data_IF_125624325478
#
_entry.id   IF_125624325478
#
_cell.length_a   1.000
_cell.length_b   1.000
_cell.length_c   1.000
_cell.angle_alpha   90.00
_cell.angle_beta   90.00
_cell.angle_gamma   90.00
#
_symmetry.space_group_name_H-M   'P 1'
#
loop_
_entity.id
_entity.type
_entity.pdbx_description
1 polymer ?
#
# COMPACT_ATOMS: atom_id res chain seq x y z
N UNK A 1 -25.30 -2.53 54.38
CA UNK A 1 -25.23 -2.09 53.20
C UNK A 1 -24.00 -2.18 52.79
N UNK A 2 -23.52 -3.15 51.77
CA UNK A 2 -22.26 -3.29 51.23
C UNK A 2 -22.57 -4.38 50.28
N UNK A 3 -22.37 -3.63 49.02
CA UNK A 3 -21.51 -4.72 47.75
C UNK A 3 -22.72 -5.53 46.81
N UNK A 4 -22.70 -5.49 45.37
CA UNK A 4 -21.34 -4.89 44.80
C UNK A 4 -21.98 -4.74 43.03
N UNK A 5 -21.57 -3.42 42.15
CA UNK A 5 -22.13 -3.64 41.00
C UNK A 5 -21.88 -4.84 40.05
N UNK A 6 -22.86 -5.41 39.64
CA UNK A 6 -22.39 -6.03 38.51
C UNK A 6 -21.91 -5.56 37.03
N UNK A 7 -20.88 -5.35 36.54
CA UNK A 7 -20.42 -4.60 35.55
C UNK A 7 -20.99 -5.91 34.21
N UNK A 8 -21.76 -5.85 33.68
CA UNK A 8 -22.09 -6.73 32.53
C UNK A 8 -21.31 -6.09 31.32
N UNK A 9 -19.76 -6.41 31.05
CA UNK A 9 -18.98 -6.54 29.92
C UNK A 9 -20.03 -6.86 28.53
N UNK A 10 -20.69 -6.63 28.12
CA UNK A 10 -21.18 -6.66 26.71
C UNK A 10 -20.22 -6.86 25.95
N UNK A 11 -18.99 -7.72 25.47
CA UNK A 11 -18.07 -8.19 24.70
C UNK A 11 -18.80 -8.10 23.56
N UNK A 12 -19.08 -7.13 22.72
CA UNK A 12 -18.91 -6.62 21.18
C UNK A 12 -18.11 -7.92 20.55
N UNK A 13 -18.51 -8.66 19.78
CA UNK A 13 -17.57 -9.42 19.17
C UNK A 13 -17.18 -8.56 18.13
N UNK A 14 -15.85 -7.63 17.99
CA UNK A 14 -16.00 -7.07 16.95
C UNK A 14 -16.02 -7.92 15.38
N UNK A 15 -17.47 -7.48 15.13
CA UNK A 15 -17.44 -8.01 13.81
C UNK A 15 -15.94 -7.20 12.51
N UNK A 16 -15.68 -7.79 12.11
CA UNK A 16 -14.81 -7.12 10.92
C UNK A 16 -15.56 -7.09 10.15
N UNK A 17 -16.55 -6.33 10.29
CA UNK A 17 -17.63 -6.12 8.63
C UNK A 17 -16.42 -4.95 7.82
N UNK A 18 -15.31 -5.46 7.40
CA UNK A 18 -14.88 -5.60 5.86
C UNK A 18 -16.13 -5.77 5.20
N UNK A 19 -16.85 -4.93 4.59
CA UNK A 19 -18.02 -4.91 3.72
C UNK A 19 -17.49 -5.08 2.20
N UNK A 20 -16.74 -6.87 2.13
CA UNK A 20 -16.61 -7.32 0.92
C UNK A 20 -17.19 -7.40 0.05
N UNK A 21 -18.39 -6.53 -0.19
CA UNK A 21 -18.73 -6.23 -1.57
C UNK A 21 -17.60 -6.64 -2.64
N UNK A 22 -17.08 -7.31 -3.18
CA UNK A 22 -16.32 -8.24 -3.99
C UNK A 22 -16.86 -7.27 -5.27
N UNK A 23 -16.27 -5.72 -5.39
CA UNK A 23 -16.71 -4.97 -6.73
C UNK A 23 -16.41 -5.67 -7.91
N UNK A 24 -16.86 -5.69 -8.65
CA UNK A 24 -16.39 -6.61 -10.06
C UNK A 24 -16.03 -5.42 -10.57
N UNK A 25 -14.41 -5.70 -11.50
CA UNK A 25 -14.04 -4.91 -12.13
C UNK A 25 -14.69 -3.89 -12.99
N UNK A 26 -14.71 -2.79 -12.85
CA UNK A 26 -16.01 -2.01 -14.07
C UNK A 26 -14.56 -2.12 -15.68
N UNK A 27 -13.31 -2.58 -15.50
CA UNK A 27 -12.53 -2.60 -16.34
C UNK A 27 -11.87 -3.65 -16.40
N UNK A 28 -11.04 -4.52 -17.39
CA UNK A 28 -9.73 -5.17 -17.02
C UNK A 28 -8.61 -4.85 -16.70
N UNK A 29 -8.55 -3.15 -16.76
CA UNK A 29 -7.52 -2.46 -16.35
C UNK A 29 -7.62 -1.21 -15.75
N UNK A 30 -6.58 -1.05 -14.97
CA UNK A 30 -6.46 0.38 -14.20
C UNK A 30 -5.02 1.09 -14.80
N UNK A 31 -5.36 2.32 -15.49
CA UNK A 31 -4.07 2.47 -15.56
C UNK A 31 -3.46 3.35 -14.62
N UNK A 32 -2.35 3.28 -14.13
CA UNK A 32 -1.79 4.16 -12.84
C UNK A 32 -0.53 4.54 -13.49
N UNK A 33 0.24 5.68 -12.45
CA UNK A 33 1.40 6.14 -12.59
C UNK A 33 2.11 6.06 -11.26
N UNK A 34 3.25 6.03 -11.49
CA UNK A 34 4.20 6.30 -10.25
C UNK A 34 5.03 7.55 -10.50
N UNK A 35 5.03 7.85 -9.45
CA UNK A 35 6.33 9.13 -9.55
C UNK A 35 7.11 9.52 -8.15
N UNK A 36 8.53 9.95 -8.11
CA UNK A 36 9.07 10.15 -7.32
C UNK A 36 9.67 9.04 -6.61
N UNK A 37 9.73 7.83 -7.60
CA UNK A 37 10.40 7.15 -6.95
C UNK A 37 11.45 6.45 -6.26
N UNK A 38 11.76 7.10 -4.84
CA UNK A 38 13.20 7.27 -4.53
C UNK A 38 13.36 5.59 -3.59
N UNK A 39 14.68 5.43 -4.28
CA UNK A 39 15.02 3.97 -3.77
C UNK A 39 16.54 4.60 -2.92
N UNK A 40 16.51 4.30 -1.96
CA UNK A 40 17.73 4.88 -0.67
C UNK A 40 18.94 4.14 -1.33
N UNK A 41 19.71 4.80 -1.81
CA UNK A 41 21.35 4.29 -2.20
C UNK A 41 21.79 3.29 -1.50
N UNK A 42 21.82 3.90 0.11
CA UNK A 42 22.83 2.97 1.78
C UNK A 42 22.02 2.17 1.76
N UNK A 43 20.67 2.23 1.63
CA UNK A 43 19.47 1.01 1.97
C UNK A 43 18.39 0.91 0.88
N UNK A 44 18.90 -0.21 -0.81
CA UNK A 44 18.20 -0.55 -1.58
C UNK A 44 16.94 -1.15 -1.15
N UNK A 45 16.28 -1.28 0.17
CA UNK A 45 15.09 -1.65 0.40
C UNK A 45 14.38 -0.71 1.07
N UNK A 46 14.97 0.38 0.69
CA UNK A 46 13.82 1.65 0.97
C UNK A 46 13.45 2.17 -0.46
N UNK A 47 12.34 2.28 -0.70
CA UNK A 47 11.12 2.93 -1.76
C UNK A 47 10.51 3.93 -0.96
N UNK A 48 10.18 4.91 -1.55
CA UNK A 48 9.03 6.05 -1.88
C UNK A 48 8.19 6.27 -2.77
N UNK A 49 6.80 6.86 -2.96
CA UNK A 49 6.63 7.32 -4.60
C UNK A 49 5.26 7.54 -3.91
N UNK A 50 4.40 7.85 -5.18
CA UNK A 50 3.23 8.33 -4.98
C UNK A 50 2.72 7.60 -6.29
N UNK A 51 1.65 7.45 -6.14
CA UNK A 51 0.72 6.28 -6.97
C UNK A 51 -0.49 7.69 -7.07
N UNK A 52 -0.78 7.56 -8.62
CA UNK A 52 -1.45 8.19 -9.16
C UNK A 52 -2.52 7.22 -10.03
N UNK A 53 -3.90 7.23 -9.84
CA UNK A 53 -4.79 6.04 -10.77
C UNK A 53 -6.03 6.59 -10.72
N UNK A 54 -7.36 5.90 -11.62
CA UNK A 54 -8.67 6.54 -11.76
C UNK A 54 -9.04 6.14 -9.99
N UNK A 55 -9.85 7.54 -9.50
CA UNK A 55 -10.27 7.17 -8.13
C UNK A 55 -9.56 7.38 -7.04
N UNK A 56 -8.37 7.37 -6.94
CA UNK A 56 -7.01 7.24 -6.08
C UNK A 56 -5.48 8.32 -6.44
N UNK A 57 -5.49 8.99 -5.47
CA UNK A 57 -4.08 9.18 -5.09
C UNK A 57 -3.41 9.76 -4.06
N UNK A 58 -1.92 8.89 -3.94
CA UNK A 58 -2.15 8.22 -2.68
C UNK A 58 -0.05 8.39 -2.45
N UNK A 59 0.03 8.22 -1.35
CA UNK A 59 1.65 8.52 -1.33
C UNK A 59 2.30 7.39 -0.27
N UNK A 60 3.16 6.23 -0.89
CA UNK A 60 3.41 5.41 -0.39
C UNK A 60 5.04 5.36 0.13
N UNK A 61 5.07 5.12 1.58
CA UNK A 61 5.91 5.49 2.79
C UNK A 61 7.09 4.65 2.15
N UNK A 62 8.29 5.24 2.63
CA UNK A 62 8.77 5.99 3.98
C UNK A 62 8.94 7.53 3.64
N UNK A 63 8.04 8.62 3.88
CA UNK A 63 8.77 9.96 3.83
C UNK A 63 9.44 9.99 5.87
N UNK A 64 10.87 9.84 5.56
CA UNK A 64 11.04 10.14 7.28
C UNK A 64 11.17 11.71 7.53
N UNK A 65 10.18 11.92 8.57
CA UNK A 65 10.75 13.43 8.86
C UNK A 65 10.67 12.34 10.72
N UNK A 66 11.47 11.94 10.74
CA UNK A 66 11.78 11.25 12.60
C UNK A 66 13.28 11.73 12.76
N UNK A 67 13.87 12.73 13.01
CA UNK A 67 15.28 12.99 13.97
C UNK A 67 14.82 12.40 15.05
N UNK A 68 15.92 11.56 15.15
CA UNK A 68 16.40 10.55 16.35
C UNK A 68 16.98 9.05 15.95
N UNK A 69 18.34 9.22 16.02
CA UNK A 69 19.10 8.37 16.25
C UNK A 69 18.80 6.79 16.13
N UNK A 70 17.62 6.74 15.12
CA UNK A 70 17.46 5.20 14.88
C UNK A 70 17.69 5.37 13.08
N UNK A 71 18.28 4.28 12.29
CA UNK A 71 17.83 4.41 11.07
C UNK A 71 16.27 4.08 10.24
N UNK A 72 15.66 4.28 8.95
CA UNK A 72 14.61 3.88 8.52
C UNK A 72 14.96 2.24 8.74
N UNK A 73 14.21 1.72 9.31
CA UNK A 73 13.57 0.51 9.27
C UNK A 73 13.82 -0.26 7.55
N UNK A 74 14.66 -0.68 6.97
CA UNK A 74 14.46 -1.16 5.52
C UNK A 74 13.11 -2.49 5.29
N UNK A 75 12.44 -1.90 4.40
CA UNK A 75 11.32 -2.80 4.15
C UNK A 75 12.37 -4.28 3.99
N UNK A 76 11.47 -5.25 4.59
CA UNK A 76 11.24 -6.62 4.13
C UNK A 76 11.07 -7.09 2.83
N UNK A 77 12.10 -8.15 2.23
CA UNK A 77 11.46 -8.55 0.91
C UNK A 77 10.78 -9.11 0.76
N UNK A 78 9.35 -9.29 0.17
CA UNK A 78 8.05 -9.94 -0.58
C UNK A 78 6.92 -9.49 0.77
N UNK A 79 7.28 -8.52 1.72
CA UNK A 79 6.57 -7.96 2.95
C UNK A 79 5.44 -6.85 2.30
N UNK A 80 4.30 -6.83 2.53
CA UNK A 80 3.12 -5.73 1.74
C UNK A 80 2.55 -4.80 2.90
N UNK A 81 3.05 -3.54 2.38
CA UNK A 81 2.72 -2.81 2.81
C UNK A 81 1.65 -1.59 2.51
N UNK A 82 1.44 -0.62 3.53
CA UNK A 82 0.08 -0.16 2.90
C UNK A 82 0.86 1.34 2.67
N UNK A 83 -0.28 2.21 1.59
CA UNK A 83 0.30 3.20 1.40
C UNK A 83 -0.66 4.22 2.72
N UNK A 84 -0.27 5.66 2.51
CA UNK A 84 -1.12 6.27 2.90
C UNK A 84 -2.79 6.68 2.83
N UNK A 85 -2.89 6.03 1.98
CA UNK A 85 -4.43 5.85 1.75
C UNK A 85 -4.70 4.27 1.58
N UNK A 86 -5.38 3.84 2.76
CA UNK A 86 -4.89 2.23 2.99
C UNK A 86 -5.60 0.93 1.78
N UNK A 87 -6.57 1.42 0.77
CA UNK A 87 -6.86 1.09 -0.07
C UNK A 87 -5.68 0.59 -1.44
N UNK A 88 -4.45 1.12 -1.24
CA UNK A 88 -3.26 0.94 -2.04
C UNK A 88 -2.35 0.16 -1.14
N UNK A 89 -1.70 -0.61 -1.28
CA UNK A 89 -0.71 -1.52 -0.58
C UNK A 89 -0.19 -1.75 -1.85
N UNK A 90 1.67 -2.21 -1.37
CA UNK A 90 2.66 -2.33 -2.14
C UNK A 90 3.79 -3.26 -1.74
N UNK A 91 4.37 -4.15 -2.95
CA UNK A 91 5.84 -4.67 -2.23
C UNK A 91 7.06 -4.72 -2.58
N UNK A 92 7.71 -4.38 -2.15
CA UNK A 92 9.07 -4.22 -3.38
C UNK A 92 10.64 -5.07 -3.21
N UNK A 93 10.99 -5.24 -3.90
CA UNK A 93 12.22 -6.77 -3.35
C UNK A 93 13.00 -5.81 -4.27
N UNK A 94 14.22 -5.55 -4.00
CA UNK A 94 15.87 -4.72 -3.84
C UNK A 94 16.44 -5.30 -5.53
N UNK A 95 16.09 -6.76 -4.64
CA UNK A 95 17.15 -7.51 -5.62
C UNK A 95 17.08 -7.75 -7.12
N UNK A 96 15.66 -7.63 -7.67
CA UNK A 96 15.05 -7.36 -8.96
C UNK A 96 14.65 -5.94 -9.63
N UNK A 97 14.61 -4.90 -8.65
CA UNK A 97 14.18 -3.51 -8.62
C UNK A 97 12.42 -4.24 -8.77
N UNK A 98 11.84 -4.98 -8.29
CA UNK A 98 10.07 -5.04 -8.99
C UNK A 98 9.67 -5.10 -8.10
N UNK A 99 8.84 -3.61 -8.18
CA UNK A 99 7.43 -3.07 -7.50
C UNK A 99 5.97 -3.63 -7.88
N UNK A 100 5.83 -4.18 -6.48
CA UNK A 100 4.24 -5.07 -6.18
C UNK A 100 3.51 -3.82 -6.42
N UNK A 101 1.89 -3.45 -6.95
CA UNK A 101 1.22 -2.70 -6.18
C UNK A 101 -0.12 -3.43 -6.81
N UNK A 102 -0.99 -3.06 -5.30
CA UNK A 102 -2.26 -3.39 -5.40
C UNK A 102 -3.48 -2.19 -4.73
N UNK A 103 -4.33 -2.59 -5.92
CA UNK A 103 -5.81 -0.74 -5.64
C UNK A 103 -6.63 -1.40 -5.36
N UNK A 104 -7.57 -1.04 -4.40
CA UNK A 104 -9.22 -1.60 -4.19
C UNK A 104 -9.33 0.35 -4.77
N UNK A 105 -10.82 0.04 -5.03
CA UNK A 105 -11.64 1.40 -5.51
C UNK A 105 -12.92 0.77 -5.66
N UNK A 106 -13.63 2.11 -6.33
CA UNK A 106 -14.84 2.09 -6.72
C UNK A 106 -14.88 1.11 -8.03
N UNK A 107 -14.05 1.05 -8.90
CA UNK A 107 -13.96 0.13 -10.47
C UNK A 107 -13.33 -1.68 -9.97
N UNK A 108 -12.53 -1.48 -8.92
CA UNK A 108 -12.83 -3.16 -8.85
C UNK A 108 -11.42 -3.31 -7.82
N UNK A 109 -10.54 -4.04 -7.51
CA UNK A 109 -9.39 -4.68 -6.95
C UNK A 109 -8.78 -5.20 -7.95
N UNK A 110 -7.07 -4.10 -8.21
CA UNK A 110 -6.52 -4.17 -9.46
C UNK A 110 -5.44 -4.47 -8.83
N UNK A 111 -4.06 -5.21 -9.59
CA UNK A 111 -2.51 -5.61 -9.02
C UNK A 111 -1.66 -5.19 -10.28
N UNK A 112 -0.85 -4.65 -9.99
CA UNK A 112 0.17 -4.91 -11.00
C UNK A 112 2.10 -4.86 -10.99
N UNK A 113 3.08 -4.77 -11.28
CA UNK A 113 4.18 -4.77 -11.17
C UNK A 113 4.57 -4.31 -12.04
N UNK A 114 5.97 -3.48 -11.73
CA UNK A 114 7.03 -2.79 -12.85
C UNK A 114 8.54 -2.82 -11.72
N UNK A 115 9.54 -2.57 -12.58
CA UNK A 115 10.86 -2.76 -12.54
C UNK A 115 11.40 -0.99 -12.09
N UNK A 116 11.46 -1.36 -11.06
CA UNK A 116 12.33 0.43 -10.44
C UNK A 116 13.47 0.27 -10.18
N UNK A 117 14.68 1.21 -11.14
CA UNK A 117 16.11 1.38 -11.29
C UNK A 117 16.24 2.51 -10.30
N UNK A 118 17.30 2.80 -9.85
CA UNK A 118 18.02 3.68 -9.10
C UNK A 118 17.83 4.82 -9.50
N UNK A 119 17.72 5.00 -11.25
CA UNK A 119 17.58 6.22 -11.89
C UNK A 119 16.75 6.62 -12.73
N UNK A 120 15.63 7.35 -11.78
CA UNK A 120 14.39 7.97 -12.31
C UNK A 120 13.68 9.26 -12.12
N UNK A 121 13.83 10.31 -12.71
CA UNK A 121 12.94 11.04 -12.19
C UNK A 121 11.60 11.15 -13.25
N UNK A 122 11.14 10.10 -13.80
CA UNK A 122 10.65 9.73 -14.88
C UNK A 122 9.56 8.94 -14.22
N UNK A 123 8.13 9.17 -14.41
CA UNK A 123 6.79 9.43 -14.55
C UNK A 123 6.88 7.68 -15.02
N UNK A 124 6.74 6.42 -14.04
CA UNK A 124 6.91 5.37 -14.31
C UNK A 124 5.07 5.05 -14.31
N UNK A 125 4.46 4.84 -15.67
CA UNK A 125 3.16 4.23 -16.44
C UNK A 125 2.98 2.86 -16.02
N UNK A 126 2.11 2.30 -15.49
CA UNK A 126 1.80 0.64 -15.41
C UNK A 126 0.46 0.31 -15.25
N UNK A 127 0.27 -0.58 -15.94
CA UNK A 127 -1.45 -0.83 -15.80
C UNK A 127 -1.42 -2.13 -15.06
N UNK A 128 -2.63 -1.56 -13.91
CA UNK A 128 -3.10 -2.78 -13.12
C UNK A 128 -4.02 -3.64 -13.37
N UNK A 129 -3.68 -4.92 -13.61
CA UNK A 129 -4.67 -6.10 -14.00
C UNK A 129 -5.99 -5.69 -12.86
N UNK A 130 -6.61 -6.57 -13.56
CA UNK A 130 -8.28 -6.60 -12.67
C UNK A 130 -7.56 -8.02 -12.04
N UNK A 131 -8.17 -8.49 -10.33
CA UNK A 131 -7.76 -9.17 -10.24
C UNK A 131 -9.21 -10.09 -9.23
N UNK A 132 -10.21 -9.52 -9.63
CA UNK A 132 -11.51 -10.34 -9.10
C UNK A 132 -12.01 -11.06 -11.03
N UNK A 133 -11.61 -12.43 -10.95
CA UNK A 133 -11.91 -12.94 -11.76
C UNK A 133 -13.10 -13.68 -11.07
#
# INVERSE_FOLDING_TARGET
MFAPLMMLSILVPGTFAASSQHARCHSNKLPASITVAHVDRNNKNDISFRLYTDGMTTRCPPLTKHTSHNAPQALKPRKVYECANPDATFSYDSHDGKLKIWVANDNGFFGGSVIVSDLAPEVISVNLDCLSS
#
